data_IF_028539246145
#
_entry.id   IF_028539246145
#
_cell.length_a   1.000
_cell.length_b   1.000
_cell.length_c   1.000
_cell.angle_alpha   90.00
_cell.angle_beta   90.00
_cell.angle_gamma   90.00
#
_symmetry.space_group_name_H-M   'P 1'
#
loop_
_entity.id
_entity.type
_entity.pdbx_description
1 polymer ?
#
# COMPACT_ATOMS: atom_id res chain seq x y z
N UNK A 1 3.30 15.06 -10.00
CA UNK A 1 3.58 14.02 -10.66
C UNK A 1 3.33 13.50 -11.92
N UNK A 2 1.64 13.58 -12.42
CA UNK A 2 1.33 12.88 -13.68
C UNK A 2 1.37 14.18 -14.75
N UNK A 3 1.15 15.22 -14.27
CA UNK A 3 1.98 16.62 -14.95
C UNK A 3 3.45 16.62 -15.67
N UNK A 4 4.53 15.99 -14.61
CA UNK A 4 5.88 16.14 -14.29
C UNK A 4 6.33 14.82 -15.63
N UNK A 5 5.66 13.75 -15.74
CA UNK A 5 5.87 12.88 -16.48
C UNK A 5 5.30 13.27 -17.79
N UNK A 6 4.38 13.84 -17.76
CA UNK A 6 3.77 14.57 -19.34
C UNK A 6 4.71 15.82 -19.99
N UNK A 7 5.61 16.33 -19.15
CA UNK A 7 6.60 17.17 -19.32
C UNK A 7 5.64 18.83 -19.87
N UNK A 8 4.54 18.69 -18.58
CA UNK A 8 3.65 20.02 -18.66
C UNK A 8 3.63 20.71 -16.90
N UNK A 9 4.85 20.15 -16.33
CA UNK A 9 5.08 21.19 -15.33
C UNK A 9 4.95 22.69 -15.86
N UNK A 10 4.39 23.78 -14.85
CA UNK A 10 4.51 25.09 -15.65
C UNK A 10 3.87 25.46 -16.41
N UNK A 11 3.11 24.34 -17.50
CA UNK A 11 2.23 24.86 -18.56
C UNK A 11 0.84 25.17 -17.58
N UNK A 12 0.13 24.43 -16.93
CA UNK A 12 -1.08 24.69 -16.14
C UNK A 12 -0.92 25.54 -14.81
N UNK A 13 -2.04 26.33 -14.42
CA UNK A 13 -2.45 27.37 -13.49
C UNK A 13 -2.89 26.59 -12.44
N UNK A 14 -2.33 27.32 -11.19
CA UNK A 14 -3.14 26.18 -10.12
C UNK A 14 -4.42 25.93 -10.04
N UNK A 15 -5.30 26.74 -10.31
CA UNK A 15 -6.49 26.96 -10.54
C UNK A 15 -7.10 25.61 -10.99
N UNK A 16 -6.59 25.69 -12.27
CA UNK A 16 -6.94 24.40 -13.53
C UNK A 16 -6.28 23.16 -13.17
N UNK A 17 -4.95 23.13 -12.64
CA UNK A 17 -4.79 21.77 -11.46
C UNK A 17 -5.15 21.47 -10.46
N UNK A 18 -6.34 22.69 -10.09
CA UNK A 18 -6.80 21.84 -8.81
C UNK A 18 -8.27 21.41 -9.67
N UNK A 19 -9.20 21.85 -10.54
CA UNK A 19 -9.90 21.57 -11.44
C UNK A 19 -9.61 20.28 -11.69
N UNK A 20 -8.50 19.80 -12.29
CA UNK A 20 -8.17 18.56 -13.09
C UNK A 20 -8.06 17.67 -12.15
N UNK A 21 -7.35 17.68 -10.94
CA UNK A 21 -7.27 16.82 -10.00
C UNK A 21 -8.77 16.65 -9.13
N UNK A 22 -9.60 17.56 -9.08
CA UNK A 22 -10.97 17.09 -8.50
C UNK A 22 -11.80 16.40 -9.71
N UNK A 23 -11.78 16.68 -10.84
CA UNK A 23 -12.20 15.60 -12.08
C UNK A 23 -11.96 14.17 -12.07
N UNK A 24 -10.51 14.41 -11.63
CA UNK A 24 -9.85 13.01 -11.99
C UNK A 24 -10.32 11.99 -10.60
N UNK A 25 -10.45 12.62 -8.96
CA UNK A 25 -10.99 11.99 -8.07
C UNK A 25 -12.25 11.72 -8.70
N UNK A 26 -13.34 12.66 -9.16
CA UNK A 26 -14.24 12.17 -9.37
C UNK A 26 -14.56 10.85 -10.40
N UNK A 27 -14.07 10.99 -11.64
CA UNK A 27 -14.30 10.25 -12.06
C UNK A 27 -13.70 8.26 -11.61
N UNK A 28 -12.61 8.32 -10.56
CA UNK A 28 -11.94 7.53 -9.59
C UNK A 28 -13.07 6.94 -8.67
N UNK A 29 -13.43 8.24 -8.40
CA UNK A 29 -14.62 7.66 -7.24
C UNK A 29 -15.97 6.90 -7.90
N UNK A 30 -16.16 7.31 -9.05
CA UNK A 30 -17.31 6.89 -10.15
C UNK A 30 -16.64 5.14 -10.20
N UNK A 31 -15.69 5.08 -10.47
CA UNK A 31 -15.20 3.89 -11.28
C UNK A 31 -15.14 2.90 -9.73
N UNK A 32 -14.38 3.19 -8.54
CA UNK A 32 -14.61 2.53 -7.35
C UNK A 32 -15.87 2.33 -7.07
N UNK A 33 -16.89 3.03 -7.04
CA UNK A 33 -18.46 2.72 -6.40
C UNK A 33 -18.98 1.33 -7.22
N UNK A 34 -18.55 1.03 -7.98
CA UNK A 34 -18.69 -0.50 -8.80
C UNK A 34 -18.21 -1.68 -8.16
N UNK A 35 -16.98 -1.33 -7.38
CA UNK A 35 -16.06 -2.61 -6.42
C UNK A 35 -16.77 -3.29 -6.03
N UNK A 36 -16.78 -4.70 -6.04
CA UNK A 36 -17.58 -5.82 -5.04
C UNK A 36 -16.44 -6.56 -4.33
N UNK A 37 -16.42 -7.55 -3.27
CA UNK A 37 -16.04 -8.32 -2.43
C UNK A 37 -15.32 -9.13 -3.83
N UNK A 38 -16.10 -9.25 -5.01
CA UNK A 38 -15.56 -10.45 -5.97
C UNK A 38 -14.27 -9.46 -6.86
N UNK A 39 -13.83 -8.39 -6.60
CA UNK A 39 -12.62 -7.76 -7.08
C UNK A 39 -11.72 -7.31 -6.56
N UNK A 40 -11.49 -8.45 -5.09
CA UNK A 40 -10.07 -8.73 -4.22
C UNK A 40 -9.47 -9.45 -5.17
N UNK A 41 -8.24 -9.14 -5.22
CA UNK A 41 -7.42 -10.10 -6.05
C UNK A 41 -6.98 -11.17 -5.47
N UNK A 42 -6.82 -11.96 -6.16
CA UNK A 42 -6.55 -13.84 -5.54
C UNK A 42 -5.20 -14.20 -5.31
N UNK A 43 -6.09 -14.68 -3.40
CA UNK A 43 -5.34 -14.79 -2.48
C UNK A 43 -5.26 -14.23 -1.30
N UNK A 44 -5.82 -12.81 -1.37
CA UNK A 44 -5.49 -11.72 -0.58
C UNK A 44 -6.61 -12.10 0.60
N UNK A 45 -7.64 -12.52 0.00
CA UNK A 45 -8.53 -13.01 0.88
C UNK A 45 -8.30 -14.09 2.16
N UNK A 46 -7.38 -15.26 1.38
CA UNK A 46 -7.56 -16.33 2.08
C UNK A 46 -5.87 -15.87 2.90
N UNK A 47 -4.97 -14.55 2.49
CA UNK A 47 -3.70 -14.51 3.23
C UNK A 47 -4.47 -13.49 4.29
N UNK A 48 -5.39 -12.87 4.29
CA UNK A 48 -5.95 -11.40 5.73
C UNK A 48 -6.52 -12.54 6.67
N UNK A 49 -7.02 -13.46 6.37
CA UNK A 49 -7.64 -14.23 7.13
C UNK A 49 -6.17 -15.47 8.00
N UNK A 50 -5.31 -16.14 7.26
CA UNK A 50 -4.43 -16.58 7.95
C UNK A 50 -3.64 -15.57 9.03
N UNK A 51 -3.12 -14.36 8.34
CA UNK A 51 -2.98 -13.63 9.45
C UNK A 51 -3.54 -13.16 10.52
N UNK A 52 -5.04 -12.79 10.52
CA UNK A 52 -5.75 -12.88 11.67
C UNK A 52 -5.68 -13.79 12.66
N UNK A 53 -5.70 -14.94 11.93
CA UNK A 53 -6.10 -16.53 12.46
C UNK A 53 -4.63 -16.54 13.87
N UNK A 54 -3.71 -15.89 12.62
CA UNK A 54 -2.06 -16.20 13.35
C UNK A 54 -1.98 -14.85 14.42
N UNK A 55 -2.84 -14.26 14.73
CA UNK A 55 -2.69 -13.02 15.65
C UNK A 55 -1.96 -12.00 15.33
N UNK A 56 -1.38 -12.05 13.85
CA UNK A 56 -0.93 -10.64 13.22
C UNK A 56 -1.52 -9.61 13.14
N UNK A 57 -0.83 -8.39 13.49
CA UNK A 57 -1.75 -7.07 13.04
C UNK A 57 -1.59 -6.44 11.59
N UNK A 58 -2.49 -6.54 11.08
CA UNK A 58 -2.83 -5.39 9.69
C UNK A 58 -2.69 -4.05 10.40
N UNK A 59 -2.68 -3.11 9.08
CA UNK A 59 -2.88 -1.87 8.62
C UNK A 59 -2.30 -1.41 7.22
N UNK A 60 -3.53 -0.50 6.77
CA UNK A 60 -3.08 0.20 5.34
C UNK A 60 -2.50 1.26 5.52
N UNK A 61 -1.24 1.54 4.61
CA UNK A 61 -0.99 2.45 4.49
C UNK A 61 -0.69 2.52 3.20
N UNK A 62 -1.68 3.44 2.38
CA UNK A 62 -2.31 3.66 1.58
C UNK A 62 -2.10 5.28 1.42
N UNK A 63 -1.38 5.52 -0.20
CA UNK A 63 -1.49 7.22 -0.38
C UNK A 63 -2.87 7.75 -0.79
N UNK A 64 -2.99 6.93 -1.16
CA UNK A 64 -5.27 7.37 -1.74
C UNK A 64 -5.68 7.38 -0.53
N UNK A 65 -6.85 8.67 -0.22
CA UNK A 65 -7.61 9.26 0.42
C UNK A 65 -8.93 7.84 0.30
N UNK A 66 -9.17 7.40 -0.72
CA UNK A 66 -9.87 6.24 -0.61
C UNK A 66 -10.39 4.90 -0.50
N UNK A 67 -8.78 4.84 0.14
CA UNK A 67 -8.38 3.83 1.06
C UNK A 67 -9.33 3.05 1.80
N UNK A 68 -10.36 3.66 2.80
CA UNK A 68 -10.64 3.03 3.71
C UNK A 68 -12.37 2.60 2.94
N UNK A 69 -12.89 3.42 2.03
CA UNK A 69 -14.13 3.06 0.92
C UNK A 69 -14.02 2.14 0.05
N UNK A 70 -12.42 1.61 -0.09
CA UNK A 70 -12.24 0.40 -1.03
C UNK A 70 -12.22 -0.70 -0.02
N UNK A 71 -11.62 -0.63 0.91
CA UNK A 71 -11.53 -1.57 2.12
C UNK A 71 -13.05 -2.20 2.44
N UNK A 72 -14.23 -1.13 2.48
CA UNK A 72 -15.53 -1.21 2.70
C UNK A 72 -16.28 -1.57 1.55
N UNK A 73 -15.91 -1.58 0.59
CA UNK A 73 -16.34 -1.78 -0.93
C UNK A 73 -16.43 -3.57 -1.17
N UNK A 74 -15.11 -3.59 -0.55
CA UNK A 74 -14.59 -5.41 -0.86
C UNK A 74 -14.86 -6.36 0.66
N UNK A 75 -15.39 -5.72 1.60
CA UNK A 75 -15.40 -6.57 3.00
C UNK A 75 -14.64 -6.55 3.68
N UNK A 76 -13.04 -6.05 3.42
CA UNK A 76 -12.25 -6.36 4.24
C UNK A 76 -11.88 -5.58 5.08
N UNK A 77 -12.49 -4.24 5.31
CA UNK A 77 -12.76 -2.87 6.47
C UNK A 77 -12.12 -4.02 8.18
N UNK A 78 -12.70 -5.26 8.23
CA UNK A 78 -12.29 -5.63 9.64
C UNK A 78 -11.36 -6.82 9.59
N UNK A 79 -10.16 -6.47 8.81
CA UNK A 79 -8.81 -7.25 8.81
C UNK A 79 -8.04 -6.30 9.74
N UNK A 80 -8.32 -4.67 9.63
CA UNK A 80 -7.29 -4.18 9.41
C UNK A 80 -7.51 -3.28 11.28
N UNK A 81 -6.30 -3.69 11.27
CA UNK A 81 -6.22 -2.92 13.00
C UNK A 81 -6.20 -1.64 13.31
N UNK A 82 -5.53 -0.58 11.79
CA UNK A 82 -5.50 0.48 11.73
C UNK A 82 -5.45 1.23 9.64
N UNK A 83 -5.76 2.40 9.79
CA UNK A 83 -5.71 3.13 8.40
C UNK A 83 -4.73 4.64 8.49
N UNK A 84 -3.89 4.40 7.66
CA UNK A 84 -2.75 5.28 8.21
C UNK A 84 -3.56 6.43 7.01
N UNK A 85 -3.92 7.76 7.66
CA UNK A 85 -4.30 8.74 6.93
C UNK A 85 -3.61 9.90 6.25
N UNK A 86 -3.74 9.45 4.83
CA UNK A 86 -2.10 10.24 4.23
C UNK A 86 -2.30 11.51 3.89
N UNK A 87 -3.29 12.19 4.56
CA UNK A 87 -3.42 13.88 4.83
C UNK A 87 -2.60 14.48 5.87
N UNK A 88 -2.32 13.00 6.88
CA UNK A 88 -2.16 13.70 8.17
C UNK A 88 -0.76 13.72 8.13
N UNK A 89 0.28 12.84 7.08
CA UNK A 89 1.36 13.08 6.82
C UNK A 89 2.18 13.69 6.67
N UNK A 90 3.51 14.14 6.74
CA UNK A 90 4.41 15.24 6.23
C UNK A 90 4.80 15.29 4.91
N UNK A 91 5.25 14.37 4.29
CA UNK A 91 5.57 13.99 3.06
C UNK A 91 5.21 12.22 2.39
N UNK A 92 4.76 12.13 1.11
CA UNK A 92 4.17 10.82 0.70
C UNK A 92 5.73 10.43 0.20
N UNK A 93 4.99 9.10 -0.27
CA UNK A 93 5.75 8.10 -0.55
C UNK A 93 7.02 8.52 -2.15
N UNK A 94 8.23 8.35 -2.01
CA UNK A 94 9.07 6.98 -0.88
C UNK A 94 9.52 7.49 0.26
N UNK A 95 8.82 9.13 0.79
CA UNK A 95 9.46 9.67 2.43
C UNK A 95 8.63 8.44 3.45
N UNK A 96 9.28 7.36 4.59
CA UNK A 96 8.63 6.65 5.54
C UNK A 96 7.29 6.56 6.24
N UNK A 97 6.61 8.09 6.08
CA UNK A 97 6.22 8.78 6.95
C UNK A 97 4.41 7.79 7.04
N UNK A 98 4.36 7.66 5.97
CA UNK A 98 3.04 6.52 5.92
C UNK A 98 2.82 5.39 6.23
N UNK A 99 4.04 4.41 6.70
CA UNK A 99 4.53 3.31 6.95
C UNK A 99 4.17 3.39 8.28
N UNK A 100 5.30 4.21 8.98
CA UNK A 100 5.40 4.85 10.02
C UNK A 100 3.98 5.24 10.96
N UNK A 101 3.43 5.66 10.79
CA UNK A 101 1.82 6.11 10.79
C UNK A 101 1.26 4.72 11.08
N UNK A 102 1.34 3.91 9.90
CA UNK A 102 0.62 2.86 9.92
C UNK A 102 0.74 1.72 11.27
N UNK A 103 2.29 1.38 11.02
CA UNK A 103 2.53 0.60 12.45
C UNK A 103 2.37 1.40 13.46
N UNK A 104 2.48 2.49 13.85
CA UNK A 104 2.04 3.30 15.38
C UNK A 104 0.77 3.29 15.30
N UNK A 105 -0.65 3.12 14.35
CA UNK A 105 -1.46 2.84 14.53
C UNK A 105 -2.12 1.68 14.93
N UNK A 106 -1.54 0.50 14.43
CA UNK A 106 -1.64 -1.05 15.30
C UNK A 106 -0.45 -1.18 16.76
N UNK A 107 0.03 -0.19 17.31
CA UNK A 107 0.73 -0.39 18.34
C UNK A 107 2.04 -1.26 18.04
N UNK A 108 2.83 -1.05 16.71
CA UNK A 108 3.67 -2.83 16.36
C UNK A 108 5.35 -1.28 16.24
N UNK A 109 6.37 -1.64 16.68
CA UNK A 109 7.31 -1.58 16.10
C UNK A 109 7.68 -1.19 14.72
N UNK A 110 8.35 -0.58 13.77
CA UNK A 110 8.26 -0.65 12.43
C UNK A 110 9.11 -1.37 12.37
N UNK A 111 9.86 -1.98 13.22
CA UNK A 111 11.23 -2.77 12.45
C UNK A 111 10.78 -4.42 13.00
N UNK A 112 9.79 -4.72 13.42
CA UNK A 112 9.14 -5.74 13.56
C UNK A 112 8.14 -6.07 12.15
N UNK A 113 7.66 -5.47 11.45
CA UNK A 113 6.80 -4.99 10.32
C UNK A 113 7.41 -5.92 8.83
N UNK A 114 6.55 -6.20 8.25
CA UNK A 114 6.83 -6.14 7.00
C UNK A 114 6.09 -5.75 5.85
N UNK A 115 6.33 -4.90 5.02
CA UNK A 115 5.39 -3.84 4.16
C UNK A 115 5.50 -4.84 2.85
N UNK A 116 4.36 -4.51 2.55
CA UNK A 116 3.98 -5.43 0.90
C UNK A 116 3.63 -3.98 -0.35
N UNK A 117 3.81 -3.77 -0.99
CA UNK A 117 4.15 -3.17 -2.14
C UNK A 117 4.20 -3.45 -3.78
N UNK A 118 3.84 -2.91 -4.55
CA UNK A 118 3.54 -3.22 -6.43
C UNK A 118 4.25 -1.53 -7.07
N UNK A 119 4.67 -0.77 -6.51
CA UNK A 119 5.25 0.40 -6.67
C UNK A 119 6.64 0.44 -6.19
N UNK A 120 8.43 0.93 -7.07
CA UNK A 120 9.16 1.38 -6.15
C UNK A 120 8.99 2.42 -5.32
N UNK A 121 8.52 3.61 -5.53
CA UNK A 121 8.40 4.52 -4.18
C UNK A 121 8.16 4.07 -2.96
N UNK A 122 7.23 3.02 -3.00
CA UNK A 122 6.53 2.69 -2.09
C UNK A 122 7.87 1.67 -0.81
N UNK A 123 8.08 0.29 -2.01
CA UNK A 123 9.16 -0.37 -1.66
C UNK A 123 10.40 0.69 -0.90
N UNK A 124 11.04 1.64 -1.71
CA UNK A 124 11.19 3.04 -0.67
C UNK A 124 11.03 2.95 0.38
N UNK A 125 10.19 3.28 0.39
CA UNK A 125 9.39 3.84 1.82
C UNK A 125 9.79 3.21 2.82
N UNK A 126 9.23 1.95 2.58
CA UNK A 126 9.43 0.47 3.65
C UNK A 126 10.60 0.62 4.15
N UNK A 127 11.65 0.57 3.33
CA UNK A 127 13.01 0.76 3.35
C UNK A 127 13.49 1.58 4.46
N UNK A 128 12.87 2.65 3.86
CA UNK A 128 13.42 4.22 4.50
C UNK A 128 12.64 3.93 5.86
N UNK A 129 11.82 3.09 6.50
CA UNK A 129 11.01 3.34 7.49
C UNK A 129 11.32 2.24 8.44
N UNK A 130 12.46 0.89 7.97
CA UNK A 130 12.60 0.15 8.42
C UNK A 130 12.39 -1.15 8.98
N UNK A 131 11.37 -1.22 7.87
CA UNK A 131 10.03 -2.19 7.65
C UNK A 131 10.81 -3.37 6.74
N UNK A 132 10.83 -4.90 6.50
CA UNK A 132 11.08 -5.56 5.68
C UNK A 132 10.06 -4.94 4.55
N UNK A 133 10.93 -5.00 3.52
CA UNK A 133 9.99 -4.69 2.14
C UNK A 133 9.82 -6.49 1.62
N UNK A 134 8.49 -6.28 0.86
CA UNK A 134 7.97 -7.44 -0.34
C UNK A 134 7.08 -7.44 -1.27
N UNK A 135 7.82 -7.15 -2.62
CA UNK A 135 7.59 -6.67 -3.74
C UNK A 135 6.36 -7.85 -4.02
N UNK A 136 5.19 -7.15 -5.04
CA UNK A 136 4.00 -7.64 -5.81
C UNK A 136 4.48 -7.21 -7.25
N UNK A 137 5.32 -8.07 -7.73
CA UNK A 137 5.75 -7.52 -9.44
C UNK A 137 6.87 -7.99 -10.08
N UNK A 138 7.86 -7.27 -10.84
CA UNK A 138 9.10 -7.72 -11.66
C UNK A 138 10.13 -6.83 -11.04
N UNK A 139 11.14 -7.83 -10.14
CA UNK A 139 12.45 -7.25 -9.70
C UNK A 139 13.07 -6.07 -10.50
N UNK A 140 12.17 -5.87 -12.08
CA UNK A 140 12.96 -4.64 -13.01
C UNK A 140 12.45 -3.65 -12.61
N UNK A 141 11.11 -3.62 -11.67
CA UNK A 141 10.55 -2.69 -11.43
C UNK A 141 10.47 -1.99 -10.29
N UNK A 142 10.73 -2.93 -9.07
CA UNK A 142 10.75 -2.82 -7.66
C UNK A 142 12.10 -2.84 -7.45
N UNK A 143 12.72 -3.03 -7.86
CA UNK A 143 14.37 -3.73 -7.38
C UNK A 143 14.66 -5.03 -7.09
N UNK A 144 15.98 -5.57 -7.07
CA UNK A 144 16.63 -7.40 -7.13
C UNK A 144 16.74 -7.45 -5.99
N UNK A 145 17.29 -6.35 -4.66
CA UNK A 145 17.78 -6.61 -3.54
C UNK A 145 16.70 -6.65 -2.44
N UNK A 146 15.31 -7.42 -2.82
CA UNK A 146 14.23 -7.76 -2.36
C UNK A 146 13.54 -8.90 -2.39
N UNK A 147 12.56 -9.53 -1.54
CA UNK A 147 11.72 -10.60 -1.84
C UNK A 147 10.37 -10.09 -2.86
N UNK A 148 10.11 -10.92 -3.82
CA UNK A 148 9.11 -10.28 -4.85
C UNK A 148 8.56 -12.05 -5.33
N UNK A 149 6.96 -11.44 -5.27
CA UNK A 149 5.98 -12.18 -6.06
C UNK A 149 5.89 -12.43 -7.14
N UNK A 150 5.22 -12.24 -8.40
CA UNK A 150 5.07 -12.36 -9.52
C UNK A 150 3.41 -11.66 -9.29
N UNK A 151 2.56 -11.96 -8.97
CA UNK A 151 1.21 -11.90 -8.09
C UNK A 151 1.00 -12.01 -6.77
N UNK A 152 -0.27 -11.54 -5.93
CA UNK A 152 -1.17 -11.85 -4.92
C UNK A 152 -1.18 -12.91 -4.62
N UNK A 153 -1.56 -13.91 -5.68
CA UNK A 153 -1.57 -15.47 -5.05
C UNK A 153 -0.54 -15.96 -4.70
N UNK A 154 0.58 -15.61 -5.19
CA UNK A 154 1.69 -16.25 -4.20
C UNK A 154 1.88 -15.93 -2.80
N UNK A 155 1.51 -14.65 -2.10
CA UNK A 155 1.30 -14.24 -0.84
C UNK A 155 1.02 -14.98 -0.28
N UNK A 156 1.05 -15.66 0.47
CA UNK A 156 0.70 -16.98 2.05
C UNK A 156 1.66 -16.01 2.95
N UNK A 157 0.87 -16.89 4.21
CA UNK A 157 1.16 -16.57 5.08
C UNK A 157 2.70 -17.29 6.03
N UNK A 158 2.80 -18.33 4.87
CA UNK A 158 3.94 -19.01 5.40
C UNK A 158 5.18 -18.61 4.28
N UNK A 159 4.82 -17.77 3.24
CA UNK A 159 6.03 -17.08 2.22
C UNK A 159 6.54 -16.21 3.28
N UNK A 160 5.44 -15.53 3.98
CA UNK A 160 5.84 -14.21 4.29
C UNK A 160 6.59 -14.75 5.64
N UNK A 161 6.36 -15.37 6.05
CA UNK A 161 7.59 -16.50 7.80
C UNK A 161 8.55 -16.27 6.98
N UNK A 162 8.73 -17.13 5.56
CA UNK A 162 10.23 -17.70 5.43
C UNK A 162 11.10 -16.31 5.16
N UNK A 163 10.06 -15.02 4.60
CA UNK A 163 11.49 -14.20 4.09
C UNK A 163 11.47 -13.47 5.65
N UNK A 164 10.63 -13.58 6.09
CA UNK A 164 11.05 -13.07 7.95
C UNK A 164 12.17 -13.54 8.59
N UNK A 165 12.50 -15.25 8.45
CA UNK A 165 13.36 -15.60 9.30
C UNK A 165 14.45 -15.77 8.17
N UNK A 166 14.15 -15.25 6.96
CA UNK A 166 15.98 -15.44 6.34
C UNK A 166 16.48 -14.28 6.66
N UNK A 167 15.48 -12.68 6.14
CA UNK A 167 16.27 -11.57 7.12
C UNK A 167 16.48 -11.43 8.32
N UNK A 168 16.39 -12.41 9.19
CA UNK A 168 16.98 -12.81 11.02
C UNK A 168 18.28 -12.90 11.01
N UNK A 169 18.79 -14.09 9.78
CA UNK A 169 20.15 -14.59 9.45
C UNK A 169 20.80 -13.70 9.25
#
# INVERSE_FOLDING_TARGET
RILAFGGKEGEIGAEEFARLAERKNDSYVEMIAAITPDDVFPGILALLEALQAAGKKIALASASKNGPFLLEKMGLTRFFGAIADPGAVAHSKPAPDIFLAAAKGVGTDIRACLGIEDALAGVQAIKAAGALPVGVGRAQDLGDDIAIVAGTAELTLAYLEEVWRQAQR
#
